data_IF_452540971789
#
_entry.id   IF_452540971789
#
_cell.length_a   1.000
_cell.length_b   1.000
_cell.length_c   1.000
_cell.angle_alpha   90.00
_cell.angle_beta   90.00
_cell.angle_gamma   90.00
#
_symmetry.space_group_name_H-M   'P 1'
#
loop_
_entity.id
_entity.type
_entity.pdbx_description
1 polymer ?
#
# COMPACT_ATOMS: atom_id res chain seq x y z
N UNK A 1 14.81 -28.71 -1.98
CA UNK A 1 14.93 -27.23 -2.44
C UNK A 1 15.64 -26.67 -3.85
N UNK A 2 15.59 -28.19 -4.49
CA UNK A 2 16.26 -27.67 -6.17
C UNK A 2 14.92 -27.98 -6.68
N UNK A 3 13.65 -28.67 -6.34
CA UNK A 3 12.76 -28.28 -7.49
C UNK A 3 12.21 -27.19 -6.81
N UNK A 4 12.33 -26.55 -5.95
CA UNK A 4 11.70 -25.01 -5.54
C UNK A 4 12.08 -24.01 -6.48
N UNK A 5 13.64 -24.19 -6.20
CA UNK A 5 14.65 -23.60 -7.14
C UNK A 5 14.24 -23.21 -9.16
N UNK A 6 14.17 -24.67 -9.59
CA UNK A 6 13.33 -24.66 -10.31
C UNK A 6 12.26 -24.08 -10.79
N UNK A 7 11.20 -23.83 -10.05
CA UNK A 7 9.79 -23.27 -9.99
C UNK A 7 9.82 -21.85 -9.93
N UNK A 8 11.11 -21.35 -9.23
CA UNK A 8 11.55 -19.49 -9.00
C UNK A 8 12.19 -19.55 -10.18
N UNK A 9 12.95 -20.36 -10.87
CA UNK A 9 13.52 -20.11 -11.87
C UNK A 9 12.93 -20.04 -13.40
N UNK A 10 11.61 -20.17 -13.76
CA UNK A 10 11.22 -20.50 -14.74
C UNK A 10 10.11 -19.07 -14.45
N UNK A 11 10.04 -18.74 -13.50
CA UNK A 11 9.32 -17.29 -13.06
C UNK A 11 9.46 -16.56 -14.03
N UNK A 12 8.61 -15.46 -14.71
CA UNK A 12 9.42 -14.11 -15.30
C UNK A 12 9.83 -12.95 -14.70
N UNK A 13 10.93 -12.46 -14.78
CA UNK A 13 11.83 -11.92 -14.27
C UNK A 13 10.79 -10.52 -13.59
N UNK A 14 9.85 -10.54 -13.72
CA UNK A 14 8.96 -9.19 -12.84
C UNK A 14 8.24 -10.22 -11.72
N UNK A 15 7.78 -10.95 -12.05
CA UNK A 15 6.85 -11.83 -10.77
C UNK A 15 8.30 -12.98 -9.74
N UNK A 16 9.41 -12.90 -10.55
CA UNK A 16 10.48 -12.84 -9.69
C UNK A 16 10.36 -12.10 -8.07
N UNK A 17 10.33 -10.45 -8.86
CA UNK A 17 10.71 -9.30 -7.84
C UNK A 17 9.49 -9.26 -7.12
N UNK A 18 8.26 -9.59 -8.01
CA UNK A 18 7.02 -9.80 -6.52
C UNK A 18 7.23 -11.12 -5.63
N UNK A 19 7.97 -11.96 -6.04
CA UNK A 19 7.66 -13.46 -4.59
C UNK A 19 8.93 -12.77 -3.83
N UNK A 20 9.92 -12.70 -4.09
CA UNK A 20 11.06 -11.84 -3.31
C UNK A 20 10.22 -10.33 -2.10
N UNK A 21 8.95 -10.03 -2.83
CA UNK A 21 8.53 -9.49 -1.42
C UNK A 21 8.08 -10.19 -0.33
N UNK A 22 7.45 -11.40 -0.45
CA UNK A 22 6.98 -12.35 0.45
C UNK A 22 8.40 -12.19 1.64
N UNK A 23 9.72 -12.22 1.42
CA UNK A 23 11.02 -12.66 2.15
C UNK A 23 10.90 -11.25 3.43
N UNK A 24 10.32 -10.13 3.26
CA UNK A 24 10.14 -9.56 3.93
C UNK A 24 8.91 -9.50 5.25
N UNK A 25 7.69 -10.45 4.81
CA UNK A 25 6.86 -11.02 5.97
C UNK A 25 7.73 -11.74 7.06
N UNK A 26 7.37 -11.72 8.47
CA UNK A 26 7.35 -12.79 9.13
C UNK A 26 6.84 -13.76 8.63
N UNK A 27 7.62 -14.96 8.97
CA UNK A 27 7.30 -16.78 9.23
C UNK A 27 5.41 -16.50 10.06
N UNK A 28 4.77 -17.65 8.95
CA UNK A 28 3.52 -17.62 9.07
C UNK A 28 2.73 -16.73 8.78
N UNK A 29 3.33 -15.26 8.78
CA UNK A 29 2.32 -14.08 8.84
C UNK A 29 1.24 -14.06 7.38
N UNK A 30 0.18 -13.62 8.27
CA UNK A 30 -0.72 -13.28 6.76
C UNK A 30 -0.77 -12.14 6.82
N UNK A 31 -0.87 -12.39 5.01
CA UNK A 31 -0.66 -10.79 4.24
C UNK A 31 -1.50 -10.66 3.39
N UNK A 32 -1.98 -8.86 3.52
CA UNK A 32 -3.42 -8.52 2.58
C UNK A 32 -2.92 -8.68 0.99
N UNK A 33 -4.03 -9.08 0.66
CA UNK A 33 -3.17 -9.25 -1.01
C UNK A 33 -3.21 -8.37 -1.46
N UNK A 34 -4.48 -6.91 -1.16
CA UNK A 34 -3.85 -5.57 -2.09
C UNK A 34 -2.98 -4.69 -0.98
N UNK A 35 -2.38 -4.84 -0.15
CA UNK A 35 -1.28 -4.22 0.53
C UNK A 35 0.06 -4.61 -0.34
N UNK A 36 -0.27 -5.80 -0.43
CA UNK A 36 1.35 -6.79 -1.03
C UNK A 36 1.42 -6.39 -2.94
N UNK A 37 0.14 -5.85 -3.85
CA UNK A 37 -0.28 -5.65 -4.69
C UNK A 37 0.01 -3.88 -4.75
N UNK A 38 -0.35 -3.28 -4.29
CA UNK A 38 0.08 -2.15 -4.19
C UNK A 38 1.29 -1.46 -4.00
N UNK A 39 2.16 -2.53 -3.31
CA UNK A 39 3.24 -2.34 -3.34
C UNK A 39 4.19 -2.75 -4.31
N UNK A 40 3.45 -3.74 -4.94
CA UNK A 40 4.52 -4.42 -6.71
C UNK A 40 4.28 -3.32 -7.55
N UNK A 41 2.79 -2.35 -7.66
CA UNK A 41 2.79 -1.16 -8.42
C UNK A 41 3.56 -0.26 -7.91
N UNK A 42 3.68 0.25 -6.91
CA UNK A 42 4.79 1.19 -6.17
C UNK A 42 6.05 1.26 -6.53
N UNK A 43 6.55 -0.25 -6.87
CA UNK A 43 8.02 -0.59 -6.89
C UNK A 43 8.18 -0.26 -8.29
N UNK A 44 7.12 -0.32 -9.09
CA UNK A 44 7.34 -0.65 -10.72
C UNK A 44 7.07 -2.37 -11.52
N UNK A 45 6.94 -2.99 -10.86
CA UNK A 45 7.42 -4.39 -11.05
C UNK A 45 6.35 -4.63 -12.02
N UNK A 46 5.04 -4.13 -11.84
CA UNK A 46 4.03 -4.21 -13.05
C UNK A 46 3.83 -3.20 -13.75
N UNK A 47 3.86 -2.89 -14.69
CA UNK A 47 3.70 -1.99 -16.05
C UNK A 47 2.18 -1.35 -16.12
N UNK A 48 1.68 -0.74 -15.45
CA UNK A 48 0.53 -0.33 -16.06
C UNK A 48 0.59 0.58 -17.07
N UNK A 49 0.22 -0.25 -18.28
CA UNK A 49 -0.40 0.22 -19.93
C UNK A 49 -0.88 1.35 -19.86
N UNK A 50 -2.27 1.23 -19.13
CA UNK A 50 -3.03 2.77 -19.20
C UNK A 50 -3.95 2.16 -17.97
N UNK A 51 -4.60 3.79 -17.60
CA UNK A 51 -5.11 3.85 -16.78
C UNK A 51 -6.40 3.22 -16.14
N UNK A 52 -6.98 2.46 -16.96
CA UNK A 52 -8.14 1.10 -16.71
C UNK A 52 -8.01 -0.04 -17.00
N UNK A 53 -6.82 -0.45 -16.26
CA UNK A 53 -6.66 -1.94 -16.52
C UNK A 53 -5.18 -2.20 -15.11
N UNK A 54 -5.42 -0.99 -13.94
CA UNK A 54 -4.24 -0.99 -13.20
C UNK A 54 -3.81 -1.74 -12.03
N UNK A 55 -5.03 -2.34 -11.71
CA UNK A 55 -5.17 -3.54 -10.75
C UNK A 55 -5.13 -4.69 -10.73
N UNK A 56 -6.27 -5.07 -12.06
CA UNK A 56 -6.04 -6.35 -12.33
C UNK A 56 -4.89 -7.53 -12.77
N UNK A 57 -4.22 -6.89 -13.44
CA UNK A 57 -2.84 -7.16 -14.25
C UNK A 57 -1.75 -8.01 -12.60
N UNK A 58 -1.77 -6.91 -11.48
CA UNK A 58 -1.20 -7.43 -10.08
C UNK A 58 -1.98 -8.74 -9.26
N UNK A 59 -3.56 -8.69 -9.46
CA UNK A 59 -3.89 -10.00 -8.83
C UNK A 59 -3.55 -10.65 -10.16
N UNK A 60 -3.44 -10.60 -11.23
CA UNK A 60 -2.74 -11.84 -12.23
C UNK A 60 -1.74 -12.26 -11.62
N UNK A 61 -0.77 -12.04 -11.10
CA UNK A 61 0.48 -12.01 -10.52
C UNK A 61 0.42 -12.72 -9.61
N UNK A 62 -0.63 -12.50 -8.41
CA UNK A 62 -0.80 -13.31 -7.94
C UNK A 62 -1.46 -14.69 -7.56
N UNK A 63 -2.19 -14.54 -8.67
CA UNK A 63 -3.17 -16.05 -8.51
C UNK A 63 -2.17 -16.53 -9.60
N UNK A 64 -1.46 -16.51 -10.55
CA UNK A 64 0.22 -17.20 -11.24
C UNK A 64 0.86 -17.85 -9.73
N UNK A 65 1.28 -17.00 -8.85
CA UNK A 65 2.36 -17.46 -7.75
C UNK A 65 1.35 -18.11 -7.31
N UNK A 66 0.02 -18.31 -7.05
CA UNK A 66 -1.08 -18.96 -5.88
C UNK A 66 -0.56 -20.40 -6.96
N UNK A 67 -1.65 -20.53 -8.14
CA UNK A 67 -1.24 -21.21 -9.31
C UNK A 67 -0.19 -22.29 -9.02
N UNK A 68 0.99 -21.70 -9.18
CA UNK A 68 2.14 -22.81 -8.85
C UNK A 68 2.47 -23.05 -7.79
N UNK A 69 2.15 -22.98 -6.28
CA UNK A 69 1.95 -23.41 -5.30
C UNK A 69 2.87 -22.67 -4.47
N UNK A 70 3.48 -21.23 -4.94
CA UNK A 70 4.52 -20.68 -4.42
C UNK A 70 4.04 -19.89 -3.23
N UNK A 71 2.72 -19.57 -3.47
CA UNK A 71 1.64 -18.64 -2.52
C UNK A 71 0.21 -19.16 -1.97
N UNK A 72 0.12 -19.75 -0.61
CA UNK A 72 -1.02 -20.07 -0.21
C UNK A 72 -2.22 -18.61 0.36
N UNK A 73 -3.86 -19.30 -0.67
CA UNK A 73 -4.94 -18.87 -0.43
C UNK A 73 -5.04 -18.37 1.38
N UNK A 74 -5.31 -17.77 2.15
CA UNK A 74 -5.82 -18.19 2.90
C UNK A 74 -7.05 -17.64 3.40
N UNK A 75 -7.86 -16.51 2.70
CA UNK A 75 -8.93 -15.87 2.50
C UNK A 75 -9.07 -15.77 1.13
N UNK A 76 -10.62 -16.16 0.51
CA UNK A 76 -10.83 -15.27 -0.76
C UNK A 76 -11.52 -13.87 -0.42
N UNK A 77 -11.75 -13.37 -1.21
CA UNK A 77 -13.01 -12.13 -1.65
C UNK A 77 -14.41 -12.47 -2.22
N UNK A 78 -15.22 -12.04 -0.92
CA UNK A 78 -16.81 -12.69 -1.63
C UNK A 78 -17.52 -12.76 -2.87
N UNK A 79 -16.66 -11.07 -3.73
CA UNK A 79 -17.21 -10.53 -4.53
C UNK A 79 -16.74 -10.96 -6.61
N UNK A 80 -15.39 -11.22 -5.87
CA UNK A 80 -14.48 -11.71 -7.12
C UNK A 80 -14.03 -13.00 -7.18
N UNK A 81 -13.76 -13.40 -6.36
CA UNK A 81 -13.07 -14.91 -5.73
C UNK A 81 -11.53 -14.77 -5.69
N UNK A 82 -11.35 -13.33 -6.01
CA UNK A 82 -9.19 -13.17 -5.99
C UNK A 82 -9.13 -13.34 -3.87
N UNK A 83 -7.87 -13.40 -4.27
CA UNK A 83 -7.36 -13.83 -2.83
C UNK A 83 -7.36 -12.21 -2.02
N UNK A 84 -8.26 -12.52 -0.68
CA UNK A 84 -8.28 -11.79 -0.15
C UNK A 84 -7.00 -11.43 1.26
N UNK A 85 -6.83 -12.28 1.31
CA UNK A 85 -5.36 -12.49 2.19
C UNK A 85 -4.35 -14.11 1.74
N UNK A 86 -3.29 -14.18 1.73
CA UNK A 86 -2.14 -14.94 1.33
C UNK A 86 -1.17 -15.34 2.66
N UNK A 87 -0.13 -16.33 2.03
CA UNK A 87 0.89 -16.59 3.42
C UNK A 87 1.70 -16.79 2.31
N UNK A 88 2.60 -17.24 2.14
CA UNK A 88 4.20 -18.17 1.84
C UNK A 88 4.43 -18.91 2.91
N UNK A 89 4.53 -20.25 2.45
CA UNK A 89 4.90 -21.38 3.18
C UNK A 89 6.92 -21.20 3.19
N UNK A 90 6.57 -21.67 4.63
CA UNK A 90 8.51 -21.52 4.94
C UNK A 90 9.47 -22.32 4.27
N UNK A 91 9.62 -23.20 3.44
CA UNK A 91 10.73 -24.00 2.56
C UNK A 91 10.75 -22.81 1.34
N UNK A 92 9.34 -22.06 1.14
CA UNK A 92 9.63 -21.31 0.00
C UNK A 92 9.86 -20.07 0.20
N UNK A 93 9.95 -19.50 1.59
CA UNK A 93 10.17 -18.10 2.27
C UNK A 93 11.50 -18.59 2.49
N UNK A 94 12.46 -19.31 2.95
CA UNK A 94 13.57 -19.99 3.38
C UNK A 94 14.10 -19.69 1.70
N UNK A 95 13.88 -20.15 0.84
CA UNK A 95 14.31 -20.09 -0.65
C UNK A 95 14.44 -18.22 -1.19
N UNK A 96 13.32 -17.49 -0.65
CA UNK A 96 13.06 -16.35 -1.23
C UNK A 96 14.00 -15.54 -0.44
N UNK A 97 14.48 -15.71 0.86
CA UNK A 97 15.29 -14.90 1.63
C UNK A 97 16.73 -15.32 1.34
N UNK A 98 17.07 -16.59 0.64
CA UNK A 98 18.24 -17.00 0.46
C UNK A 98 18.24 -16.01 -0.94
N UNK A 99 17.47 -16.14 -1.87
CA UNK A 99 17.74 -15.27 -3.17
C UNK A 99 17.77 -13.82 -2.59
N UNK A 100 16.95 -13.29 -2.21
CA UNK A 100 16.90 -12.05 -1.61
C UNK A 100 17.94 -11.04 -0.96
N UNK A 101 19.47 -12.01 -0.15
CA UNK A 101 20.01 -12.03 0.21
C UNK A 101 21.24 -11.42 -1.12
N UNK A 102 21.00 -12.75 -2.33
CA UNK A 102 22.28 -12.93 -3.28
C UNK A 102 22.10 -11.30 -3.99
N UNK A 103 20.97 -11.35 -3.95
CA UNK A 103 20.55 -9.93 -5.23
C UNK A 103 20.32 -8.56 -4.42
N UNK A 104 20.92 -8.11 -3.41
CA UNK A 104 20.83 -7.33 -2.16
C UNK A 104 19.40 -6.72 -2.19
N UNK A 105 18.14 -7.59 -2.14
CA UNK A 105 17.03 -7.43 -2.09
C UNK A 105 16.49 -6.76 -0.75
N UNK A 106 17.06 -7.02 0.77
CA UNK A 106 17.35 -6.90 1.64
C UNK A 106 18.07 -8.01 2.28
N UNK A 107 18.50 -7.51 3.89
CA UNK A 107 19.89 -8.41 4.25
C UNK A 107 18.51 -8.77 5.63
N UNK A 108 19.35 -10.11 6.04
CA UNK A 108 18.69 -10.98 6.71
C UNK A 108 19.79 -11.72 7.75
N UNK A 109 19.30 -11.79 9.14
CA UNK A 109 20.22 -12.71 9.80
C UNK A 109 20.16 -14.01 10.07
N UNK A 110 21.06 -14.96 10.66
CA UNK A 110 21.48 -16.37 10.36
C UNK A 110 20.05 -16.72 10.85
N UNK A 111 18.66 -16.64 11.34
CA UNK A 111 17.47 -16.77 11.60
C UNK A 111 16.19 -16.41 10.54
N UNK A 112 16.91 -15.83 9.53
CA UNK A 112 16.16 -15.39 8.52
C UNK A 112 15.06 -13.98 8.68
N UNK A 113 15.04 -12.89 10.15
CA UNK A 113 15.13 -12.11 10.41
C UNK A 113 15.41 -10.82 9.42
N UNK A 114 14.85 -10.18 9.13
CA UNK A 114 15.42 -8.62 8.85
C UNK A 114 16.43 -7.89 9.67
N UNK A 115 17.26 -7.13 8.62
CA UNK A 115 18.58 -6.51 9.64
C UNK A 115 18.40 -5.71 8.10
N UNK A 116 18.36 -4.51 9.08
CA UNK A 116 18.82 -2.99 7.88
C UNK A 116 19.81 -2.98 7.75
N UNK A 117 20.78 -2.71 6.47
CA UNK A 117 21.97 -2.71 5.66
C UNK A 117 22.00 -1.69 4.67
N UNK A 118 23.74 -0.92 4.66
CA UNK A 118 23.55 -0.22 3.83
C UNK A 118 23.58 -0.94 2.20
N UNK A 119 23.21 -2.07 1.96
CA UNK A 119 22.99 -2.79 0.69
C UNK A 119 21.48 -3.03 0.28
N UNK A 120 20.58 -3.02 1.89
CA UNK A 120 19.40 -3.08 1.92
C UNK A 120 18.65 -2.23 0.80
N UNK A 121 17.81 -2.02 0.30
CA UNK A 121 16.48 -2.11 -0.85
C UNK A 121 15.32 -1.62 -0.39
N UNK A 122 15.27 -2.60 0.34
CA UNK A 122 13.50 -2.90 1.06
C UNK A 122 13.86 -2.91 2.22
N UNK A 123 12.67 -2.33 3.70
CA UNK A 123 12.98 -2.31 4.71
C UNK A 123 11.25 -2.41 5.51
N UNK A 124 10.96 -3.34 6.09
CA UNK A 124 9.82 -3.80 7.19
C UNK A 124 10.15 -3.68 8.23
N UNK A 125 9.07 -2.59 9.42
CA UNK A 125 9.23 -2.34 10.35
C UNK A 125 8.22 -3.05 11.37
N UNK A 126 8.92 -4.25 12.30
CA UNK A 126 8.10 -4.86 12.92
C UNK A 126 8.20 -4.53 14.33
N UNK A 127 9.41 -3.71 14.76
CA UNK A 127 9.18 -2.98 16.16
C UNK A 127 10.26 -1.54 16.02
N UNK A 128 10.13 -1.07 16.95
CA UNK A 128 10.99 0.36 17.32
C UNK A 128 12.54 0.00 16.97
N UNK A 129 13.03 -0.69 17.57
CA UNK A 129 14.24 -1.01 17.24
C UNK A 129 15.19 -1.54 15.73
N UNK A 130 14.46 -1.78 14.84
CA UNK A 130 14.35 -1.93 13.61
C UNK A 130 14.65 -0.60 12.78
N UNK A 131 13.94 0.67 13.37
CA UNK A 131 13.96 1.97 13.33
C UNK A 131 15.17 3.12 13.34
N UNK A 132 15.62 2.53 14.57
CA UNK A 132 17.30 2.53 15.25
C UNK A 132 18.34 2.60 14.66
N UNK A 133 18.07 1.48 14.09
CA UNK A 133 19.36 0.89 13.74
C UNK A 133 19.85 0.69 12.02
N UNK A 134 18.85 1.53 11.82
CA UNK A 134 19.30 2.34 9.95
C UNK A 134 20.27 2.96 9.91
N UNK A 135 20.94 2.56 8.80
CA UNK A 135 21.75 3.12 8.17
C UNK A 135 21.27 4.59 6.98
N UNK A 136 21.87 5.75 7.97
CA UNK A 136 21.44 6.87 7.32
C UNK A 136 22.30 6.57 5.84
N UNK A 137 22.93 6.08 4.92
CA UNK A 137 23.40 6.09 3.91
C UNK A 137 22.46 5.19 3.25
N UNK A 138 21.85 4.46 3.44
CA UNK A 138 20.55 3.41 2.62
C UNK A 138 20.19 4.01 1.39
N UNK A 139 19.91 3.31 0.67
CA UNK A 139 19.60 3.99 -0.26
C UNK A 139 17.72 3.04 -1.04
N UNK A 140 17.22 2.87 -0.10
CA UNK A 140 15.90 2.29 0.59
C UNK A 140 14.81 2.96 -0.46
N UNK A 141 14.32 1.96 -0.95
CA UNK A 141 13.09 2.51 -2.09
C UNK A 141 11.77 2.08 -1.49
N UNK A 142 11.39 0.86 -1.35
CA UNK A 142 10.40 1.03 0.39
C UNK A 142 10.71 0.89 1.59
N UNK A 143 9.60 1.44 2.19
CA UNK A 143 9.19 1.40 3.41
C UNK A 143 8.06 0.50 3.74
N UNK A 144 8.32 -0.58 4.76
CA UNK A 144 6.49 -0.69 5.17
C UNK A 144 6.25 -0.87 6.34
N UNK A 145 5.38 -0.41 7.04
CA UNK A 145 5.45 -0.80 8.45
C UNK A 145 4.56 -2.20 9.13
N UNK A 146 5.21 -2.84 9.57
CA UNK A 146 3.97 -4.33 9.46
C UNK A 146 3.34 -4.59 11.05
N UNK A 147 3.95 -3.79 11.78
CA UNK A 147 3.54 -4.08 13.21
C UNK A 147 2.08 -2.93 13.78
N UNK A 148 1.40 -3.53 14.59
CA UNK A 148 0.19 -2.90 15.04
C UNK A 148 0.39 -2.40 16.22
N UNK A 149 1.33 -2.64 16.96
CA UNK A 149 2.19 -1.96 17.72
C UNK A 149 2.35 -0.59 18.12
N UNK A 150 1.93 0.26 18.88
CA UNK A 150 1.75 1.72 18.70
C UNK A 150 3.80 1.75 18.33
N UNK A 151 4.30 3.03 17.41
CA UNK A 151 5.76 3.08 17.40
C UNK A 151 5.36 4.62 17.65
N UNK A 152 5.90 5.06 18.74
CA UNK A 152 6.68 6.66 19.19
C UNK A 152 6.96 7.14 18.43
N UNK A 153 6.45 7.72 17.40
CA UNK A 153 7.18 8.74 15.96
C UNK A 153 7.81 10.11 16.81
N UNK A 154 9.36 9.95 16.83
CA UNK A 154 10.10 11.26 17.39
C UNK A 154 11.12 11.94 16.09
N UNK A 155 11.12 13.24 16.23
CA UNK A 155 11.83 13.62 14.93
C UNK A 155 13.48 13.10 14.46
N UNK A 156 13.77 12.03 15.94
CA UNK A 156 15.30 11.42 15.86
C UNK A 156 15.32 10.02 15.15
N UNK A 157 13.72 9.65 14.27
CA UNK A 157 13.72 8.30 13.97
C UNK A 157 14.57 8.31 12.50
N UNK A 158 15.29 7.42 12.36
CA UNK A 158 15.92 7.28 11.02
C UNK A 158 15.45 6.95 9.74
N UNK A 159 14.24 6.84 9.55
CA UNK A 159 13.19 7.11 8.63
C UNK A 159 13.45 8.47 8.17
N UNK A 160 13.13 9.35 8.90
CA UNK A 160 12.91 10.61 8.55
C UNK A 160 14.71 11.09 7.57
N UNK A 161 15.59 10.27 7.51
CA UNK A 161 16.84 10.15 6.92
C UNK A 161 16.80 9.84 5.12
N UNK A 162 15.46 8.98 4.86
CA UNK A 162 15.59 8.00 3.96
C UNK A 162 14.89 9.11 2.94
N UNK A 163 15.09 9.71 1.48
CA UNK A 163 15.27 10.80 0.62
C UNK A 163 14.51 10.23 -0.68
N UNK A 164 14.68 9.09 -0.90
CA UNK A 164 14.12 8.80 -2.06
C UNK A 164 13.47 6.99 -2.07
N UNK A 165 12.36 6.50 -1.14
CA UNK A 165 11.67 5.70 -1.59
C UNK A 165 10.61 6.07 -2.88
N UNK A 166 10.56 4.85 -3.46
CA UNK A 166 9.19 5.00 -4.57
C UNK A 166 7.75 4.39 -3.62
N UNK A 167 7.98 3.34 -2.65
CA UNK A 167 6.88 2.64 -1.45
C UNK A 167 7.01 3.30 -0.05
N UNK A 168 6.25 4.00 0.41
CA UNK A 168 5.32 4.26 2.04
C UNK A 168 4.66 3.46 2.27
N UNK A 169 4.06 2.59 2.95
CA UNK A 169 3.45 1.73 3.76
C UNK A 169 3.31 2.21 5.13
N UNK A 170 2.09 2.38 5.59
CA UNK A 170 2.09 2.97 7.12
C UNK A 170 0.30 2.01 7.41
N UNK A 171 -0.11 0.97 6.69
CA UNK A 171 -1.39 0.42 6.58
C UNK A 171 -1.39 -0.15 7.98
N UNK A 172 -0.73 -1.08 8.47
CA UNK A 172 -0.50 -1.98 9.97
C UNK A 172 -0.47 -0.59 11.18
N UNK A 173 -0.08 0.21 10.97
CA UNK A 173 0.41 1.24 12.44
C UNK A 173 -0.52 2.44 12.62
N UNK A 174 -1.35 1.76 13.72
CA UNK A 174 -1.97 3.29 14.49
C UNK A 174 -1.61 4.43 14.52
N UNK A 175 -0.34 4.70 14.09
CA UNK A 175 0.39 6.26 14.68
C UNK A 175 -0.06 6.60 15.57
N UNK A 176 0.10 6.14 16.76
CA UNK A 176 -0.18 6.38 18.46
C UNK A 176 1.13 7.89 18.31
N UNK A 177 0.29 9.11 19.40
CA UNK A 177 1.27 10.28 19.84
C UNK A 177 2.80 10.63 18.54
N UNK A 178 2.45 10.54 17.54
CA UNK A 178 3.28 11.02 15.93
C UNK A 178 2.99 12.81 16.00
N UNK A 179 4.06 13.26 15.84
CA UNK A 179 3.55 14.58 15.25
C UNK A 179 3.06 14.57 13.32
N UNK A 180 1.86 14.85 13.16
CA UNK A 180 1.58 14.03 12.32
C UNK A 180 1.90 15.24 11.09
N UNK A 181 2.04 16.59 11.66
CA UNK A 181 2.84 17.48 10.77
C UNK A 181 4.35 17.51 9.96
N UNK A 182 5.14 16.75 10.66
CA UNK A 182 6.58 16.50 10.52
C UNK A 182 6.70 15.15 10.12
N UNK A 183 5.47 14.17 9.60
CA UNK A 183 5.40 13.04 9.16
C UNK A 183 5.14 13.30 7.49
N UNK A 184 3.67 14.23 7.80
CA UNK A 184 3.78 14.52 6.10
C UNK A 184 4.15 15.71 5.48
N UNK A 185 5.28 16.34 6.72
CA UNK A 185 6.38 17.07 5.80
C UNK A 185 7.29 16.52 5.20
N UNK A 186 7.90 15.07 6.02
CA UNK A 186 8.70 14.13 5.53
C UNK A 186 8.10 13.82 4.05
N UNK A 187 6.98 13.52 4.22
CA UNK A 187 6.18 12.48 2.90
C UNK A 187 6.40 13.20 1.51
N UNK A 188 5.89 14.71 1.82
CA UNK A 188 5.94 15.82 0.90
C UNK A 188 6.99 16.19 0.02
N UNK A 189 8.65 15.65 1.07
CA UNK A 189 9.61 15.76 0.59
C UNK A 189 10.38 14.99 -0.70
N UNK A 190 9.62 13.92 -0.39
CA UNK A 190 9.79 12.94 -1.06
C UNK A 190 9.22 12.50 -2.25
N UNK A 191 10.27 12.91 -3.35
CA UNK A 191 9.95 13.14 -4.73
C UNK A 191 9.79 12.20 -5.93
N UNK A 192 10.41 11.09 -5.45
CA UNK A 192 10.14 9.56 -6.28
C UNK A 192 9.10 8.95 -5.67
N UNK A 193 8.31 9.36 -4.72
CA UNK A 193 7.19 8.66 -3.81
C UNK A 193 6.18 7.72 -4.91
N UNK A 194 6.02 6.87 -5.16
CA UNK A 194 4.75 6.40 -6.08
C UNK A 194 3.82 5.68 -5.56
N UNK A 195 3.93 5.21 -4.30
CA UNK A 195 2.93 4.30 -3.56
C UNK A 195 2.84 4.77 -2.13
N UNK A 196 1.58 5.58 -1.13
CA UNK A 196 1.73 5.56 -0.55
C UNK A 196 0.42 5.52 0.31
N UNK A 197 0.90 4.26 1.44
CA UNK A 197 -0.31 3.61 2.18
C UNK A 197 -0.54 4.59 3.53
N UNK A 198 -1.70 5.36 4.01
CA UNK A 198 -1.84 5.62 4.90
C UNK A 198 -2.87 5.29 5.65
N UNK A 199 -3.40 3.61 4.79
CA UNK A 199 -5.13 3.02 6.02
C UNK A 199 -4.66 3.01 7.46
N UNK A 200 -4.10 3.16 8.02
CA UNK A 200 -3.53 2.46 9.12
C UNK A 200 -4.04 3.74 10.41
N UNK A 201 -3.18 5.23 9.53
CA UNK A 201 -3.26 6.49 10.16
C UNK A 201 -4.52 6.64 10.50
N UNK A 202 -4.79 6.25 11.32
CA UNK A 202 -6.27 7.21 12.07
C UNK A 202 -6.03 8.17 12.99
N UNK A 203 -5.27 8.66 13.20
CA UNK A 203 -5.26 9.52 13.67
C UNK A 203 -5.06 11.36 12.62
N UNK A 204 -4.59 10.93 11.08
CA UNK A 204 -4.79 11.40 9.92
C UNK A 204 -6.17 12.22 9.94
N UNK A 205 -6.05 13.44 10.11
CA UNK A 205 -7.02 14.52 9.95
C UNK A 205 -7.54 15.46 8.36
N UNK A 206 -6.04 15.17 7.73
CA UNK A 206 -6.34 16.17 6.66
C UNK A 206 -4.41 15.57 6.10
N UNK A 207 -4.37 15.75 4.76
CA UNK A 207 -3.06 15.72 3.78
C UNK A 207 -3.03 17.08 3.91
N UNK A 208 -1.69 17.83 3.97
CA UNK A 208 -1.49 19.05 3.76
C UNK A 208 -1.34 18.85 2.08
N UNK A 209 -0.87 20.45 1.47
CA UNK A 209 -1.49 20.73 0.62
C UNK A 209 0.12 20.63 -0.30
N UNK A 210 0.91 20.34 0.31
CA UNK A 210 2.51 19.78 0.06
C UNK A 210 2.11 18.70 -0.54
N UNK A 211 0.86 17.30 -0.47
CA UNK A 211 1.74 16.00 -0.79
C UNK A 211 0.97 16.36 -2.32
N UNK A 212 0.48 17.19 -2.58
CA UNK A 212 0.04 17.64 -4.53
C UNK A 212 1.22 17.82 -4.98
N UNK A 213 2.43 18.01 -4.47
CA UNK A 213 3.95 18.02 -5.13
C UNK A 213 4.41 16.74 -5.89
N UNK A 214 3.91 15.65 -5.15
CA UNK A 214 4.18 14.34 -5.39
C UNK A 214 4.07 14.07 -6.70
N UNK A 215 4.79 14.73 -8.23
CA UNK A 215 4.19 14.18 -9.27
C UNK A 215 4.61 12.47 -9.86
N UNK A 216 5.02 12.22 -8.47
CA UNK A 216 5.58 10.74 -9.42
C UNK A 216 4.24 9.78 -8.19
N UNK A 217 3.50 10.50 -7.63
CA UNK A 217 2.77 8.95 -6.70
C UNK A 217 1.54 9.04 -7.34
N UNK A 218 1.40 7.74 -7.99
CA UNK A 218 0.25 6.99 -9.05
C UNK A 218 -0.89 6.46 -7.94
N UNK A 219 -0.04 5.90 -6.33
CA UNK A 219 -0.97 5.02 -6.07
C UNK A 219 -0.94 5.72 -4.48
N UNK A 220 -2.18 6.05 -3.86
CA UNK A 220 -2.61 6.73 -2.39
C UNK A 220 -3.77 6.30 -1.58
N UNK A 221 -3.55 5.20 -0.89
CA UNK A 221 -4.43 4.58 -0.18
C UNK A 221 -4.76 5.44 1.40
N UNK A 222 -5.62 5.91 1.61
CA UNK A 222 -6.07 6.50 2.52
C UNK A 222 -7.24 5.40 3.31
N UNK A 223 -7.62 5.70 4.80
CA UNK A 223 -8.81 5.73 5.62
C UNK A 223 -9.79 6.59 4.71
N UNK A 224 -11.13 5.78 4.69
CA UNK A 224 -12.14 5.99 4.41
C UNK A 224 -12.89 7.63 5.04
N UNK A 225 -12.20 7.89 6.39
CA UNK A 225 -12.17 9.36 7.51
C UNK A 225 -11.53 10.16 6.74
N UNK A 226 -11.82 11.02 6.34
CA UNK A 226 -10.86 12.18 5.50
C UNK A 226 -10.50 12.67 4.39
N UNK A 227 -11.14 11.96 3.91
CA UNK A 227 -10.80 12.37 2.30
C UNK A 227 -11.47 13.29 1.92
N UNK A 228 -12.55 14.11 2.73
CA UNK A 228 -13.14 15.08 2.46
C UNK A 228 -12.01 16.22 3.15
N UNK A 229 -11.29 16.30 3.05
CA UNK A 229 -10.61 17.63 3.47
C UNK A 229 -9.25 17.94 2.44
N UNK A 230 -9.32 16.91 1.67
CA UNK A 230 -8.34 17.08 0.22
C UNK A 230 -8.65 17.79 -0.50
N UNK A 231 -9.20 19.40 -0.42
CA UNK A 231 -9.70 20.17 -0.86
C UNK A 231 -9.08 20.73 -2.47
N UNK A 232 -8.14 20.42 -2.74
CA UNK A 232 -7.47 20.59 -3.82
C UNK A 232 -6.74 19.22 -5.17
N UNK A 233 -7.85 17.95 -4.37
CA UNK A 233 -7.98 16.84 -4.92
C UNK A 233 -8.52 16.97 -6.23
N UNK A 234 -8.25 16.70 -7.54
CA UNK A 234 -8.29 16.91 -8.65
C UNK A 234 -9.17 15.57 -9.36
N UNK A 235 -8.53 14.34 -9.44
CA UNK A 235 -9.16 13.24 -9.33
C UNK A 235 -8.90 12.26 -8.33
N UNK A 236 -10.19 11.79 -8.31
CA UNK A 236 -10.56 10.58 -6.76
C UNK A 236 -11.14 9.34 -7.75
N UNK A 237 -10.29 8.18 -7.86
CA UNK A 237 -11.39 6.79 -8.61
C UNK A 237 -11.02 5.05 -7.68
N UNK A 238 -11.99 4.34 -8.11
CA UNK A 238 -12.17 3.12 -6.86
C UNK A 238 -12.64 3.59 -5.58
N UNK A 239 -13.03 4.75 -5.40
CA UNK A 239 -14.33 5.30 -4.16
C UNK A 239 -15.00 4.39 -3.97
N UNK A 240 -15.10 3.36 -3.27
CA UNK A 240 -15.85 2.55 -2.65
C UNK A 240 -17.36 2.72 -1.44
N UNK A 241 -18.25 3.29 -1.73
CA UNK A 241 -19.24 4.16 -0.41
C UNK A 241 -19.35 2.71 0.54
N UNK A 242 -19.74 3.38 1.91
CA UNK A 242 -20.27 2.33 2.25
C UNK A 242 -21.50 3.33 2.96
N UNK A 243 -22.72 2.06 3.77
CA UNK A 243 -23.90 2.70 3.77
C UNK A 243 -24.13 3.69 5.20
N UNK A 244 -24.88 4.18 5.87
CA UNK A 244 -24.84 5.06 6.90
C UNK A 244 -24.72 4.75 8.35
N UNK A 245 -24.91 3.14 8.53
CA UNK A 245 -24.27 2.43 9.70
C UNK A 245 -23.12 2.20 9.53
N UNK A 246 -22.07 2.25 8.37
CA UNK A 246 -20.75 1.60 8.86
C UNK A 246 -20.07 2.91 8.91
N UNK A 247 -18.99 3.07 10.23
CA UNK A 247 -18.49 4.01 10.56
C UNK A 247 -16.81 3.88 9.74
N UNK A 248 -16.18 2.46 9.54
CA UNK A 248 -15.23 2.30 8.91
C UNK A 248 -15.31 2.83 7.47
N UNK A 249 -15.93 3.15 6.90
CA UNK A 249 -16.02 3.93 5.30
C UNK A 249 -16.48 4.57 5.04
N UNK A 250 -16.34 5.77 3.45
CA UNK A 250 -16.57 6.56 3.10
C UNK A 250 -17.86 7.37 2.79
N UNK A 251 -18.44 7.68 3.22
CA UNK A 251 -19.59 8.27 2.67
C UNK A 251 -19.75 9.15 1.53
N UNK A 252 -20.75 9.38 0.84
CA UNK A 252 -20.58 9.99 -0.30
C UNK A 252 -20.42 11.56 0.35
N UNK A 253 -21.29 12.08 1.53
CA UNK A 253 -21.01 12.99 2.68
C UNK A 253 -19.81 13.70 2.22
N UNK A 254 -18.71 12.92 3.05
CA UNK A 254 -17.24 13.12 2.80
C UNK A 254 -16.96 14.07 1.40
N UNK A 255 -17.53 13.83 0.65
CA UNK A 255 -16.84 14.63 -0.66
C UNK A 255 -16.97 16.01 -0.76
N UNK A 256 -18.38 16.16 -0.08
CA UNK A 256 -18.60 17.74 0.17
C UNK A 256 -17.27 18.86 0.10
N UNK A 257 -16.41 19.07 0.21
CA UNK A 257 -15.16 19.62 0.78
C UNK A 257 -13.90 19.92 -0.81
N UNK A 258 -14.39 18.89 -1.68
CA UNK A 258 -13.39 18.55 -2.83
C UNK A 258 -13.67 19.69 -3.68
N UNK A 259 -13.53 20.76 -3.58
CA UNK A 259 -14.21 21.64 -4.68
C UNK A 259 -13.37 21.99 -5.92
N UNK A 260 -12.01 20.99 -5.78
CA UNK A 260 -10.98 21.26 -6.98
C UNK A 260 -11.37 19.64 -7.69
N UNK A 261 -12.13 18.72 -7.57
CA UNK A 261 -12.63 17.87 -8.36
C UNK A 261 -12.56 17.82 -9.27
N UNK A 262 -12.25 16.98 -10.39
CA UNK A 262 -12.14 17.29 -11.68
C UNK A 262 -12.70 15.88 -12.10
N UNK A 263 -12.65 14.88 -11.82
CA UNK A 263 -12.61 12.89 -11.85
C UNK A 263 -12.89 12.60 -10.50
N UNK A 264 -14.13 12.01 -10.38
CA UNK A 264 -14.76 11.01 -9.67
C UNK A 264 -15.48 9.49 -10.21
N UNK A 265 -14.62 8.95 -9.99
CA UNK A 265 -14.87 7.58 -10.37
C UNK A 265 -15.57 6.72 -9.11
N UNK A 266 -16.43 6.30 -8.86
CA UNK A 266 -16.97 5.43 -7.81
C UNK A 266 -17.11 4.25 -7.91
N UNK A 267 -17.27 3.05 -6.57
CA UNK A 267 -17.98 2.01 -7.31
C UNK A 267 -18.67 1.80 -6.27
N UNK A 268 -20.19 1.21 -7.16
CA UNK A 268 -21.31 1.10 -6.33
C UNK A 268 -21.34 -0.63 -6.18
N UNK A 269 -22.23 -1.30 -4.70
CA UNK A 269 -22.17 -2.52 -4.76
C UNK A 269 -23.66 -3.09 -3.68
N UNK A 270 -24.38 -3.74 -4.39
CA UNK A 270 -25.49 -3.49 -3.28
C UNK A 270 -25.99 -3.70 -1.87
N UNK A 271 -24.57 -3.53 -1.42
CA UNK A 271 -24.30 -3.16 0.28
C UNK A 271 -24.90 -1.80 0.37
N UNK A 272 -24.10 -1.13 -0.87
CA UNK A 272 -24.56 0.66 -0.61
C UNK A 272 -25.25 0.95 -0.18
N UNK A 273 -26.11 1.66 1.05
CA UNK A 273 -26.96 2.32 1.32
C UNK A 273 -26.58 4.10 1.01
N UNK A 274 -26.79 4.41 -0.12
CA UNK A 274 -26.22 6.02 -0.24
C UNK A 274 -27.98 6.96 0.26
N UNK A 275 -28.07 7.83 1.13
CA UNK A 275 -29.16 8.39 1.57
C UNK A 275 -29.22 9.45 0.15
N UNK A 276 -30.45 9.67 0.05
CA UNK A 276 -30.93 10.83 -1.40
C UNK A 276 -30.32 12.29 -0.45
N UNK A 277 -30.62 12.05 0.45
CA UNK A 277 -29.49 13.54 0.98
C UNK A 277 -27.93 13.68 0.29
N UNK A 278 -27.09 12.56 0.45
CA UNK A 278 -26.34 12.31 0.40
C UNK A 278 -25.47 13.14 -1.23
N UNK A 279 -26.81 12.44 -2.34
CA UNK A 279 -26.53 13.08 -3.39
C UNK A 279 -26.43 14.59 -3.37
N UNK A 280 -26.87 15.27 -2.73
CA UNK A 280 -26.76 16.59 -2.82
C UNK A 280 -25.30 17.24 -2.81
N UNK A 281 -24.04 16.61 -1.95
CA UNK A 281 -22.83 16.42 -1.95
C UNK A 281 -22.54 16.51 -3.69
N UNK A 282 -23.06 16.27 -4.61
CA UNK A 282 -22.51 16.31 -5.79
C UNK A 282 -22.50 17.84 -6.60
N UNK A 283 -23.69 18.05 -6.42
CA UNK A 283 -23.72 19.41 -6.69
C UNK A 283 -22.85 20.45 -6.15
N UNK A 284 -22.25 20.07 -5.22
CA UNK A 284 -21.12 21.19 -4.36
C UNK A 284 -19.42 21.05 -4.87
N UNK A 285 -19.70 20.27 -5.83
CA UNK A 285 -18.52 20.02 -6.73
C UNK A 285 -18.57 20.51 -7.73
N UNK A 286 -18.42 21.76 -7.87
CA UNK A 286 -18.43 23.02 -9.17
C UNK A 286 -17.50 22.39 -10.13
N UNK A 287 -16.11 22.12 -10.00
CA UNK A 287 -15.14 21.91 -10.94
C UNK A 287 -15.14 20.24 -11.68
N UNK A 288 -16.20 19.24 -10.63
CA UNK A 288 -16.38 18.34 -11.67
C UNK A 288 -16.94 18.23 -13.06
N UNK A 289 -16.01 16.91 -14.19
CA UNK A 289 -15.80 17.31 -15.15
C UNK A 289 -16.01 15.97 -15.82
N UNK A 290 -16.04 15.17 -15.04
CA UNK A 290 -16.73 13.67 -14.84
C UNK A 290 -16.97 12.48 -14.17
N UNK A 291 -18.05 12.08 -13.99
CA UNK A 291 -18.54 11.42 -13.00
C UNK A 291 -18.43 9.67 -13.90
N UNK A 292 -17.88 8.67 -13.15
CA UNK A 292 -17.99 7.66 -13.67
C UNK A 292 -18.63 6.62 -12.41
N UNK A 293 -19.40 5.70 -12.50
CA UNK A 293 -19.75 4.83 -11.85
C UNK A 293 -19.95 3.62 -12.22
N UNK A 294 -19.06 2.40 -11.64
CA UNK A 294 -19.24 1.14 -11.65
C UNK A 294 -20.11 0.76 -11.09
N UNK A 295 -21.03 -0.21 -11.28
CA UNK A 295 -21.11 -1.55 -10.29
C UNK A 295 -20.31 -2.52 -10.67
N UNK A 296 -19.87 -3.19 -9.03
CA UNK A 296 -19.96 -4.80 -8.85
C UNK A 296 -20.97 -4.67 -8.86
N UNK A 297 -20.90 -6.15 -10.05
CA UNK A 297 -22.49 -6.99 -9.89
C UNK A 297 -22.00 -8.30 -8.84
#
# INVERSE_FOLDING_TARGET
>A
MASLQLSYDELPIRMKQCLLCFSLYPEDSEIGAEQLVHWWVGEGFIEGRNTSTTMELPFDYLSELISRCLVEVVQRRGYDGRAYSCRMHDLVRDLTIKIAREEGFCCFDDQGRQRPSARSRRLSFTNEADLRSMNKKSRIRAVLMMTSSPIQFNRNIAMFTIKSPRVLDFSKNKLENICIEDLLNWISSLERLASLNLSGVSALKELPFSIGKLRNLQLLVLTFQGIGRLSNLQELSGLKLVGADNKDGCRLAELQNLLQLRVLRVNISEENEIAEEELTVLTHLKQLKVLSIDSEV
#
